data_IF_370337803746
#
_entry.id   IF_370337803746
#
_cell.length_a   1.000
_cell.length_b   1.000
_cell.length_c   1.000
_cell.angle_alpha   90.00
_cell.angle_beta   90.00
_cell.angle_gamma   90.00
#
_symmetry.space_group_name_H-M   'P 1'
#
loop_
_entity.id
_entity.type
_entity.pdbx_description
1 polymer ?
#
# COMPACT_ATOMS: atom_id res chain seq x y z
N UNK A 1 27.87 99.90 -2.36
CA UNK A 1 28.28 99.90 -0.91
C UNK A 1 27.42 99.10 -0.28
N UNK A 2 27.94 97.85 0.23
CA UNK A 2 27.50 97.09 1.57
C UNK A 2 28.68 96.29 2.51
N UNK A 3 29.27 96.64 3.02
CA UNK A 3 30.74 96.08 3.71
C UNK A 3 29.59 94.84 4.33
N UNK A 4 30.10 93.44 4.84
CA UNK A 4 30.58 92.68 5.26
C UNK A 4 30.80 92.74 6.63
N UNK A 5 29.86 92.52 7.71
CA UNK A 5 30.09 92.44 9.17
C UNK A 5 31.39 91.22 9.16
N UNK A 6 32.13 91.43 9.61
CA UNK A 6 33.16 90.28 10.49
C UNK A 6 32.48 89.53 11.53
N UNK A 7 32.70 88.23 12.00
CA UNK A 7 32.21 87.23 13.27
C UNK A 7 33.48 87.26 14.46
N UNK A 8 33.09 87.55 15.18
CA UNK A 8 34.20 87.43 16.21
C UNK A 8 34.30 85.95 16.71
N UNK A 9 35.93 85.64 17.62
CA UNK A 9 35.90 84.25 17.90
C UNK A 9 35.32 83.49 18.60
N UNK A 10 34.37 82.54 18.48
CA UNK A 10 33.52 81.46 19.72
C UNK A 10 35.20 80.71 20.89
N UNK A 11 34.54 81.17 22.27
CA UNK A 11 34.90 80.34 23.25
C UNK A 11 34.91 78.76 23.32
N UNK A 12 35.88 77.72 23.74
CA UNK A 12 35.87 76.33 23.65
C UNK A 12 36.03 76.04 24.68
N UNK A 13 34.66 76.39 25.83
CA UNK A 13 35.04 76.02 26.95
C UNK A 13 33.77 75.22 27.86
N UNK A 14 32.99 75.18 26.85
CA UNK A 14 31.50 74.41 27.49
C UNK A 14 31.23 73.05 26.65
N UNK A 15 31.89 72.99 25.57
CA UNK A 15 31.33 71.79 25.01
C UNK A 15 32.00 70.42 25.68
N UNK A 16 33.01 70.31 26.02
CA UNK A 16 33.32 69.19 26.73
C UNK A 16 32.86 68.58 28.05
N UNK A 17 31.74 69.22 28.52
CA UNK A 17 30.64 68.45 29.76
C UNK A 17 29.57 67.55 28.60
N UNK A 18 29.01 68.19 27.80
CA UNK A 18 27.84 67.61 26.97
C UNK A 18 28.15 66.55 26.34
N UNK A 19 29.67 66.23 25.55
CA UNK A 19 29.61 65.13 24.93
C UNK A 19 29.90 64.21 26.06
N UNK A 20 30.77 64.09 27.39
CA UNK A 20 30.62 63.30 28.18
C UNK A 20 29.59 62.35 28.52
N UNK A 21 28.42 63.40 28.93
CA UNK A 21 27.13 62.46 29.34
C UNK A 21 26.33 61.71 28.13
N UNK A 22 26.48 62.66 27.67
CA UNK A 22 25.84 61.58 25.89
C UNK A 22 26.87 60.24 25.90
N UNK A 23 27.60 60.04 25.90
CA UNK A 23 28.26 58.95 25.62
C UNK A 23 27.91 57.64 26.47
N UNK A 24 27.97 58.39 28.00
CA UNK A 24 27.33 57.52 29.25
C UNK A 24 26.17 56.78 29.06
N UNK A 25 25.23 57.67 28.36
CA UNK A 25 23.53 57.38 28.23
C UNK A 25 23.71 56.82 26.94
N UNK A 26 24.43 56.61 25.73
CA UNK A 26 24.95 55.48 24.72
C UNK A 26 24.97 54.34 25.16
N UNK A 27 25.99 54.37 26.13
CA UNK A 27 26.59 52.79 26.51
C UNK A 27 25.59 51.88 27.77
N UNK A 28 24.95 53.34 28.30
CA UNK A 28 23.75 52.26 28.95
C UNK A 28 22.82 51.51 28.37
N UNK A 29 22.37 52.39 27.10
CA UNK A 29 20.79 52.44 26.08
C UNK A 29 21.66 50.96 25.26
N UNK A 30 22.63 50.45 25.15
CA UNK A 30 23.27 49.78 23.91
C UNK A 30 23.45 48.36 24.92
N UNK A 31 23.66 48.37 26.41
CA UNK A 31 23.65 46.68 27.08
C UNK A 31 22.73 46.34 27.24
N UNK A 32 21.40 47.18 27.19
CA UNK A 32 20.15 46.27 27.66
C UNK A 32 19.45 46.14 26.93
N UNK A 33 19.73 45.61 25.10
CA UNK A 33 18.56 45.69 24.14
C UNK A 33 18.88 44.23 23.49
N UNK A 34 19.98 43.76 24.10
CA UNK A 34 20.76 42.63 22.96
C UNK A 34 20.69 41.38 23.59
N UNK A 35 19.76 41.34 25.19
CA UNK A 35 18.99 40.10 25.47
C UNK A 35 18.06 39.51 25.82
N UNK A 36 17.12 40.03 25.17
CA UNK A 36 15.52 39.45 25.33
C UNK A 36 14.93 39.52 24.06
N UNK A 37 16.44 38.99 22.70
CA UNK A 37 15.27 38.30 21.94
C UNK A 37 15.97 36.68 21.04
N UNK A 38 16.65 35.89 22.02
CA UNK A 38 16.58 34.10 21.91
C UNK A 38 15.28 34.19 21.22
N UNK A 39 15.07 33.72 20.43
CA UNK A 39 14.44 32.97 19.71
C UNK A 39 14.46 31.62 20.37
N UNK A 40 13.41 30.81 21.08
CA UNK A 40 13.57 29.68 21.80
C UNK A 40 13.95 28.53 20.37
N UNK A 41 14.73 27.76 20.48
CA UNK A 41 14.56 26.12 19.42
C UNK A 41 13.22 26.40 18.84
N UNK A 42 13.50 25.76 17.26
CA UNK A 42 12.13 25.58 16.75
C UNK A 42 11.18 24.11 16.80
N UNK A 43 10.47 23.98 16.84
CA UNK A 43 9.79 22.76 17.03
C UNK A 43 10.10 21.64 15.91
N UNK A 44 10.40 20.47 16.26
CA UNK A 44 10.58 19.18 15.67
C UNK A 44 10.11 19.22 14.70
N UNK A 45 10.69 18.84 13.55
CA UNK A 45 9.93 18.49 12.20
C UNK A 45 9.57 17.06 12.05
N UNK A 46 8.55 16.52 11.86
CA UNK A 46 8.13 15.09 11.76
C UNK A 46 7.20 14.65 10.78
N UNK A 47 7.16 15.47 10.04
CA UNK A 47 6.30 15.31 8.62
C UNK A 47 6.76 14.10 7.81
N UNK A 48 8.30 14.15 7.83
CA UNK A 48 8.61 12.74 7.07
C UNK A 48 8.16 11.64 7.40
N UNK A 49 8.45 11.93 8.48
CA UNK A 49 8.14 10.67 9.69
C UNK A 49 6.59 10.21 9.73
N UNK A 50 5.58 10.98 9.65
CA UNK A 50 4.31 10.72 9.56
C UNK A 50 3.87 10.25 8.24
N UNK A 51 4.25 11.08 7.16
CA UNK A 51 4.07 10.70 5.91
C UNK A 51 4.16 9.30 5.03
N UNK A 52 5.20 8.48 5.82
CA UNK A 52 5.76 7.38 6.22
C UNK A 52 4.87 6.57 6.82
N UNK A 53 4.35 6.76 7.67
CA UNK A 53 3.57 5.34 8.52
C UNK A 53 1.98 5.68 8.14
N UNK A 54 1.68 7.45 7.60
CA UNK A 54 0.32 7.20 6.08
C UNK A 54 0.57 6.20 5.16
N UNK A 55 1.76 6.80 4.62
CA UNK A 55 1.75 5.65 3.23
C UNK A 55 1.85 4.01 3.68
N UNK A 56 2.40 3.70 4.37
CA UNK A 56 2.11 2.31 5.55
C UNK A 56 1.03 1.85 5.43
N UNK A 57 -0.01 2.70 6.16
CA UNK A 57 -1.18 2.38 6.57
C UNK A 57 -2.42 2.81 5.73
N UNK A 58 -2.10 3.37 4.54
CA UNK A 58 -2.64 3.45 2.96
C UNK A 58 -2.29 1.88 2.36
N UNK A 59 -1.13 1.88 2.68
CA UNK A 59 -0.53 0.18 1.49
C UNK A 59 -1.30 -1.17 2.36
N UNK A 60 -1.96 -1.16 3.84
CA UNK A 60 -2.37 -2.23 4.26
C UNK A 60 -3.74 -2.32 3.60
N UNK A 61 -4.39 -0.78 3.86
CA UNK A 61 -5.75 -0.72 3.14
C UNK A 61 -6.09 -1.06 1.70
N UNK A 62 -5.08 -0.91 0.86
CA UNK A 62 -4.55 -1.43 -0.41
C UNK A 62 -4.41 -2.88 -0.62
N UNK A 63 -3.97 -3.42 0.36
CA UNK A 63 -3.62 -5.31 0.28
C UNK A 63 -4.80 -5.84 0.91
N UNK A 64 -5.61 -5.42 1.55
CA UNK A 64 -7.05 -5.68 1.42
C UNK A 64 -8.17 -5.50 0.89
N UNK A 65 -8.19 -4.62 0.20
CA UNK A 65 -9.34 -4.37 -0.85
C UNK A 65 -8.68 -5.08 -2.53
N UNK A 66 -7.63 -4.90 -2.87
CA UNK A 66 -6.82 -6.18 -3.54
C UNK A 66 -7.52 -7.76 -3.51
N UNK A 67 -7.07 -8.25 -2.60
CA UNK A 67 -7.80 -9.37 -1.84
C UNK A 67 -9.21 -9.85 -2.40
N UNK A 68 -9.39 -8.69 -1.28
CA UNK A 68 -11.19 -8.55 -1.53
C UNK A 68 -11.69 -8.39 -3.38
N UNK A 69 -11.10 -7.70 -4.32
CA UNK A 69 -11.61 -7.87 -5.39
C UNK A 69 -11.10 -9.25 -5.85
N UNK A 70 -9.92 -9.60 -6.19
CA UNK A 70 -9.61 -11.04 -6.67
C UNK A 70 -10.17 -11.82 -6.13
N UNK A 71 -10.63 -12.25 -4.68
CA UNK A 71 -11.69 -13.19 -4.37
C UNK A 71 -12.95 -13.51 -5.31
N UNK A 72 -13.29 -12.01 -5.16
CA UNK A 72 -14.68 -11.55 -6.00
C UNK A 72 -14.43 -11.97 -7.48
N UNK A 73 -13.08 -11.70 -8.11
CA UNK A 73 -12.84 -12.09 -9.87
C UNK A 73 -12.93 -13.80 -9.84
N UNK A 74 -12.09 -14.37 -8.80
CA UNK A 74 -12.39 -15.95 -8.68
C UNK A 74 -13.58 -16.53 -8.82
N UNK A 75 -14.25 -16.00 -7.55
CA UNK A 75 -16.06 -16.31 -7.79
C UNK A 75 -16.32 -16.28 -9.21
N UNK A 76 -16.48 -15.16 -9.57
CA UNK A 76 -17.27 -14.09 -10.99
C UNK A 76 -16.77 -15.39 -11.86
N UNK A 77 -15.44 -15.81 -12.49
CA UNK A 77 -14.65 -16.73 -12.86
C UNK A 77 -14.87 -17.88 -13.13
N UNK A 78 -15.53 -18.28 -11.59
CA UNK A 78 -16.00 -19.89 -11.42
C UNK A 78 -17.42 -19.66 -11.82
N UNK A 79 -18.17 -19.07 -11.52
CA UNK A 79 -19.48 -18.58 -11.93
C UNK A 79 -19.89 -18.32 -13.56
N UNK A 80 -18.73 -18.25 -13.91
CA UNK A 80 -18.65 -17.97 -16.17
C UNK A 80 -18.90 -19.04 -16.15
N UNK A 81 -17.71 -19.85 -15.49
CA UNK A 81 -17.44 -21.85 -16.34
C UNK A 81 -18.41 -22.26 -16.30
N UNK A 82 -19.08 -22.15 -15.00
CA UNK A 82 -20.33 -23.17 -14.68
C UNK A 82 -21.83 -22.98 -15.27
N UNK A 83 -21.68 -21.78 -15.75
CA UNK A 83 -22.69 -20.71 -16.69
C UNK A 83 -23.17 -21.37 -17.89
N UNK A 84 -21.76 -22.25 -18.54
CA UNK A 84 -21.93 -22.94 -19.69
C UNK A 84 -22.93 -23.57 -19.75
N UNK A 85 -23.86 -23.63 -21.17
CA UNK A 85 -25.26 -24.37 -21.81
C UNK A 85 -24.84 -25.78 -21.55
N UNK A 86 -25.14 -26.57 -20.98
CA UNK A 86 -25.45 -28.00 -20.84
C UNK A 86 -25.38 -28.84 -22.08
N UNK A 87 -26.18 -28.27 -23.27
CA UNK A 87 -26.01 -28.48 -24.55
C UNK A 87 -24.98 -28.51 -25.19
N UNK A 88 -23.87 -27.71 -24.88
CA UNK A 88 -22.27 -27.78 -25.16
C UNK A 88 -21.50 -29.39 -25.00
N UNK A 89 -22.01 -30.12 -23.55
CA UNK A 89 -21.40 -31.09 -23.69
C UNK A 89 -22.49 -32.60 -23.91
N UNK A 90 -23.48 -32.28 -24.74
CA UNK A 90 -23.97 -33.18 -25.35
C UNK A 90 -23.66 -34.20 -26.03
N UNK A 91 -23.91 -35.41 -26.43
CA UNK A 91 -23.43 -36.18 -27.82
C UNK A 91 -23.13 -35.82 -28.79
N UNK A 92 -22.13 -35.75 -29.40
CA UNK A 92 -21.25 -36.37 -29.64
C UNK A 92 -20.07 -35.72 -28.76
N UNK A 93 -20.19 -34.73 -27.96
CA UNK A 93 -19.25 -34.15 -27.28
C UNK A 93 -17.83 -35.07 -26.58
N UNK A 94 -16.86 -35.33 -26.68
CA UNK A 94 -15.91 -35.84 -26.40
C UNK A 94 -15.80 -35.21 -24.81
N UNK A 95 -16.63 -35.80 -24.15
CA UNK A 95 -17.04 -35.38 -22.92
C UNK A 95 -15.26 -35.91 -21.85
N UNK A 96 -15.01 -36.82 -21.69
CA UNK A 96 -14.05 -37.38 -20.83
C UNK A 96 -12.68 -37.10 -21.04
N UNK A 97 -12.47 -36.33 -22.36
CA UNK A 97 -11.17 -36.13 -23.14
C UNK A 97 -11.04 -34.54 -22.66
N UNK A 98 -12.29 -33.51 -22.60
CA UNK A 98 -12.46 -32.30 -22.22
C UNK A 98 -12.13 -32.25 -20.67
N UNK A 99 -12.85 -33.59 -20.20
CA UNK A 99 -13.00 -32.94 -18.48
C UNK A 99 -11.41 -33.50 -18.03
N UNK A 100 -10.64 -34.39 -19.14
CA UNK A 100 -9.14 -34.67 -18.59
C UNK A 100 -8.26 -33.21 -18.61
N UNK A 101 -8.38 -32.94 -20.11
CA UNK A 101 -7.56 -31.88 -20.44
C UNK A 101 -8.17 -30.67 -19.13
N UNK A 102 -9.59 -30.68 -19.10
CA UNK A 102 -9.48 -29.28 -18.37
C UNK A 102 -8.65 -29.53 -16.50
N UNK A 103 -8.85 -30.54 -16.39
CA UNK A 103 -8.75 -31.14 -14.79
C UNK A 103 -7.11 -30.72 -15.10
N UNK A 104 -6.37 -31.75 -15.78
CA UNK A 104 -4.76 -31.40 -15.91
C UNK A 104 -4.37 -29.72 -16.39
N UNK A 105 -5.01 -29.15 -17.10
CA UNK A 105 -4.78 -27.65 -16.96
C UNK A 105 -4.74 -27.20 -15.85
N UNK A 106 -6.38 -27.27 -15.14
CA UNK A 106 -6.20 -26.12 -13.70
C UNK A 106 -5.36 -26.94 -12.71
N UNK A 107 -4.77 -27.60 -12.93
CA UNK A 107 -3.89 -28.64 -12.32
C UNK A 107 -2.43 -27.97 -12.21
N UNK A 108 -1.91 -27.42 -13.46
CA UNK A 108 -0.80 -27.51 -13.87
C UNK A 108 -0.45 -26.04 -12.54
N UNK A 109 0.99 -26.21 -12.44
CA UNK A 109 1.31 -24.91 -11.59
C UNK A 109 1.42 -23.86 -12.25
N UNK A 110 1.55 -23.05 -12.13
CA UNK A 110 1.49 -21.62 -12.20
C UNK A 110 2.68 -20.51 -11.49
N UNK A 111 3.49 -19.85 -12.50
CA UNK A 111 4.44 -18.99 -11.07
C UNK A 111 4.40 -17.97 -11.74
N UNK A 112 3.70 -17.22 -10.45
CA UNK A 112 3.28 -15.98 -10.58
C UNK A 112 4.55 -15.17 -10.71
N UNK A 113 6.03 -15.58 -10.40
CA UNK A 113 7.08 -14.46 -10.29
C UNK A 113 8.14 -14.58 -12.32
N UNK A 114 7.34 -15.60 -12.41
CA UNK A 114 8.07 -15.84 -14.03
C UNK A 114 6.62 -14.99 -15.34
N UNK A 115 5.89 -14.87 -14.92
CA UNK A 115 4.54 -14.37 -15.61
C UNK A 115 4.77 -15.62 -16.93
N UNK A 116 4.43 -16.71 -16.49
CA UNK A 116 4.62 -18.06 -17.40
C UNK A 116 4.40 -17.98 -18.99
N UNK A 117 5.70 -17.91 -19.51
CA UNK A 117 5.53 -17.54 -21.34
C UNK A 117 5.76 -18.79 -21.92
N UNK A 118 5.16 -20.39 -21.02
CA UNK A 118 4.67 -21.37 -21.73
C UNK A 118 3.87 -21.15 -22.91
N UNK A 119 4.61 -21.81 -23.95
CA UNK A 119 3.62 -21.86 -25.52
C UNK A 119 3.02 -22.94 -25.38
N UNK A 120 1.63 -22.96 -25.07
CA UNK A 120 0.67 -23.86 -24.91
C UNK A 120 0.62 -24.21 -26.32
N UNK A 121 0.44 -25.45 -27.06
CA UNK A 121 0.42 -25.71 -28.23
C UNK A 121 -1.37 -25.45 -29.09
N UNK A 122 -2.18 -24.47 -27.83
CA UNK A 122 -3.32 -23.98 -28.54
C UNK A 122 -2.98 -22.44 -28.24
N UNK A 123 -3.07 -21.80 -28.96
CA UNK A 123 -3.12 -20.15 -29.20
C UNK A 123 -4.42 -19.71 -27.73
N UNK A 124 -3.79 -19.41 -26.90
CA UNK A 124 -4.56 -18.42 -25.94
C UNK A 124 -4.77 -19.16 -24.67
N UNK A 125 -4.01 -20.62 -24.59
CA UNK A 125 -3.69 -20.82 -23.00
C UNK A 125 -2.33 -20.87 -22.60
N UNK A 126 -2.23 -20.92 -21.48
CA UNK A 126 -0.86 -20.69 -20.92
C UNK A 126 -0.60 -22.22 -19.95
N UNK A 127 -1.38 -22.76 -19.61
CA UNK A 127 -1.65 -24.22 -19.30
C UNK A 127 -1.50 -25.43 -20.35
N UNK A 128 0.02 -26.55 -19.75
CA UNK A 128 0.05 -27.48 -20.39
C UNK A 128 -0.85 -28.78 -20.34
N UNK A 129 -1.54 -29.31 -21.18
CA UNK A 129 -1.67 -30.36 -21.61
C UNK A 129 -1.55 -31.39 -22.63
N UNK A 130 -1.10 -32.53 -22.08
CA UNK A 130 -0.56 -33.59 -23.46
C UNK A 130 -1.93 -33.95 -24.24
N UNK A 131 -2.81 -33.87 -23.78
CA UNK A 131 -3.79 -34.30 -24.74
C UNK A 131 -4.90 -33.13 -25.30
N UNK A 132 -4.15 -32.14 -24.99
CA UNK A 132 -4.95 -30.84 -25.68
C UNK A 132 -5.14 -30.51 -26.99
N UNK A 133 -3.93 -30.89 -27.57
CA UNK A 133 -4.21 -31.51 -29.47
C UNK A 133 -5.26 -32.12 -29.92
N UNK A 134 -4.94 -33.52 -29.27
CA UNK A 134 -6.02 -34.56 -29.64
C UNK A 134 -7.51 -34.17 -29.39
N UNK A 135 -7.75 -33.32 -28.39
CA UNK A 135 -9.18 -32.43 -27.66
C UNK A 135 -9.38 -32.11 -29.11
N UNK A 136 -8.71 -31.04 -29.52
CA UNK A 136 -8.93 -30.07 -30.74
C UNK A 136 -9.16 -30.97 -32.07
N UNK A 137 -8.50 -31.71 -32.34
CA UNK A 137 -8.70 -32.87 -33.53
C UNK A 137 -10.15 -33.05 -33.50
N UNK A 138 -10.31 -33.42 -31.83
CA UNK A 138 -11.86 -34.48 -31.63
C UNK A 138 -13.14 -33.71 -31.72
N UNK A 139 -12.73 -32.50 -31.01
CA UNK A 139 -13.67 -31.17 -31.71
C UNK A 139 -14.12 -30.82 -32.80
N UNK A 140 -12.76 -30.67 -34.15
CA UNK A 140 -13.16 -30.63 -34.95
C UNK A 140 -14.23 -31.69 -35.94
N UNK A 141 -13.28 -33.01 -35.59
CA UNK A 141 -14.09 -33.70 -36.44
C UNK A 141 -15.52 -34.04 -35.94
N UNK A 142 -15.70 -34.05 -34.82
CA UNK A 142 -17.69 -34.36 -34.08
C UNK A 142 -17.75 -33.21 -33.99
N UNK A 143 -17.92 -32.45 -33.33
CA UNK A 143 -18.29 -31.01 -32.83
C UNK A 143 -17.95 -29.99 -33.17
N UNK A 144 -17.73 -30.11 -34.53
CA UNK A 144 -17.10 -28.25 -35.12
C UNK A 144 -17.75 -26.85 -34.63
N UNK A 145 -18.94 -27.06 -34.58
CA UNK A 145 -19.85 -25.50 -34.32
C UNK A 145 -19.39 -25.46 -32.97
N UNK A 146 -18.92 -26.46 -31.72
CA UNK A 146 -18.53 -26.09 -30.17
C UNK A 146 -17.25 -25.82 -30.09
N UNK A 147 -16.40 -26.06 -30.97
CA UNK A 147 -15.22 -25.99 -30.31
C UNK A 147 -14.70 -24.93 -29.79
N UNK A 148 -15.13 -23.55 -30.46
CA UNK A 148 -14.69 -22.10 -30.06
C UNK A 148 -15.51 -22.11 -28.69
N UNK A 149 -16.46 -22.57 -28.46
CA UNK A 149 -17.26 -22.47 -26.71
C UNK A 149 -16.37 -23.45 -26.18
N UNK A 150 -15.97 -24.66 -26.18
CA UNK A 150 -14.94 -25.73 -25.43
C UNK A 150 -13.77 -24.55 -25.06
N UNK A 151 -13.24 -23.85 -26.77
CA UNK A 151 -11.91 -23.25 -26.24
C UNK A 151 -11.80 -22.32 -25.12
N UNK A 152 -13.03 -21.68 -25.35
CA UNK A 152 -13.53 -20.83 -24.42
C UNK A 152 -13.89 -20.85 -22.84
N UNK A 153 -14.00 -22.13 -23.14
CA UNK A 153 -14.40 -22.78 -21.31
C UNK A 153 -12.95 -22.88 -20.97
N UNK A 154 -12.07 -23.73 -21.84
CA UNK A 154 -10.51 -23.77 -21.24
C UNK A 154 -10.05 -22.74 -20.83
N UNK A 155 -9.90 -21.92 -21.61
CA UNK A 155 -9.28 -20.39 -21.58
C UNK A 155 -9.98 -19.83 -20.02
N UNK A 156 -11.35 -19.77 -19.83
CA UNK A 156 -11.48 -19.30 -18.33
C UNK A 156 -11.30 -20.49 -17.10
N UNK A 157 -11.28 -21.29 -17.63
CA UNK A 157 -10.61 -22.32 -16.77
C UNK A 157 -8.76 -22.08 -16.22
N UNK A 158 -7.80 -21.86 -17.70
CA UNK A 158 -6.46 -21.35 -17.75
C UNK A 158 -6.80 -20.44 -16.66
N UNK A 159 -7.66 -19.21 -16.79
CA UNK A 159 -7.86 -17.86 -15.50
C UNK A 159 -8.45 -18.15 -14.41
N UNK A 160 -8.91 -19.27 -14.41
CA UNK A 160 -8.89 -19.36 -12.38
C UNK A 160 -7.86 -19.82 -12.33
N UNK A 161 -7.04 -20.57 -13.18
CA UNK A 161 -6.18 -21.55 -12.12
C UNK A 161 -4.88 -20.29 -12.24
N UNK A 162 -4.33 -18.89 -12.88
CA UNK A 162 -3.76 -17.89 -12.77
C UNK A 162 -4.00 -17.25 -11.44
N UNK A 163 -5.61 -16.95 -10.97
CA UNK A 163 -6.22 -16.11 -10.24
C UNK A 163 -5.79 -17.04 -9.04
N UNK A 164 -6.32 -18.00 -8.98
CA UNK A 164 -6.18 -19.72 -7.44
C UNK A 164 -3.91 -19.19 -7.47
N UNK A 165 -3.14 -19.28 -8.28
CA UNK A 165 -1.55 -19.08 -7.90
C UNK A 165 -1.64 -17.72 -7.38
N UNK A 166 -1.94 -16.95 -8.51
CA UNK A 166 -2.24 -15.54 -7.54
C UNK A 166 -2.23 -14.85 -6.18
N UNK A 167 -3.61 -15.75 -5.85
CA UNK A 167 -4.46 -15.27 -4.78
C UNK A 167 -3.55 -16.44 -3.04
N UNK A 168 -3.40 -17.35 -3.67
CA UNK A 168 -2.55 -18.28 -2.59
C UNK A 168 -1.00 -17.49 -2.54
N UNK A 169 -0.19 -17.32 -3.50
CA UNK A 169 1.46 -16.72 -3.58
C UNK A 169 1.23 -15.28 -2.91
N UNK A 170 0.07 -14.43 -2.64
CA UNK A 170 -0.12 -13.48 -1.66
C UNK A 170 -0.60 -13.81 -0.05
N UNK A 171 -1.50 -14.71 -0.27
CA UNK A 171 -1.68 -14.98 1.30
C UNK A 171 -0.34 -15.81 1.98
N UNK A 172 0.50 -16.57 1.13
CA UNK A 172 1.59 -16.73 1.71
C UNK A 172 2.61 -15.90 1.80
N UNK A 173 2.77 -14.66 1.51
CA UNK A 173 3.23 -13.45 1.94
C UNK A 173 3.01 -12.41 2.43
N UNK A 174 1.37 -12.76 2.93
CA UNK A 174 0.52 -11.70 4.45
C UNK A 174 1.72 -11.95 5.76
N UNK A 175 1.46 -12.92 5.92
CA UNK A 175 2.32 -13.26 7.63
C UNK A 175 3.81 -12.76 7.57
N UNK A 176 4.63 -12.41 6.74
CA UNK A 176 5.63 -11.60 6.73
C UNK A 176 5.52 -10.17 6.37
N UNK A 177 4.66 -9.64 6.01
CA UNK A 177 4.21 -8.31 5.73
C UNK A 177 3.61 -7.52 7.00
N UNK A 178 2.40 -8.85 7.42
CA UNK A 178 2.39 -8.07 8.97
C UNK A 178 3.43 -8.20 10.39
N UNK A 179 4.20 -9.20 10.28
CA UNK A 179 5.32 -9.15 11.24
C UNK A 179 6.25 -7.83 11.19
N UNK A 180 6.06 -7.59 9.39
CA UNK A 180 7.37 -6.13 9.19
C UNK A 180 6.65 -5.08 9.99
N UNK A 181 5.46 -4.78 9.26
CA UNK A 181 4.13 -3.71 10.22
C UNK A 181 4.54 -3.48 11.56
N UNK A 182 4.12 -4.65 11.90
CA UNK A 182 4.08 -4.77 13.70
C UNK A 182 5.65 -4.21 14.33
N UNK A 183 6.52 -5.04 14.17
CA UNK A 183 8.41 -4.37 14.13
C UNK A 183 8.21 -3.21 13.94
N UNK A 184 7.61 -2.28 12.49
CA UNK A 184 8.07 -1.32 12.36
C UNK A 184 7.25 -0.41 13.16
N UNK A 185 5.62 -0.71 13.44
CA UNK A 185 4.92 0.13 14.80
C UNK A 185 5.56 -0.04 16.08
N UNK A 186 6.15 -0.70 16.37
CA UNK A 186 6.83 -1.28 18.18
C UNK A 186 8.54 -0.26 17.58
N UNK A 187 9.01 -0.43 16.84
CA UNK A 187 10.27 0.80 16.44
C UNK A 187 9.70 2.23 16.84
N UNK A 188 8.98 2.38 15.80
CA UNK A 188 8.41 3.93 16.02
C UNK A 188 7.92 4.59 17.24
N UNK A 189 7.16 3.93 17.63
CA UNK A 189 6.37 4.08 19.54
C UNK A 189 7.78 4.36 20.60
N UNK A 190 8.46 3.33 20.09
CA UNK A 190 9.86 3.38 20.64
C UNK A 190 10.48 5.00 20.75
N UNK A 191 11.00 4.98 19.30
CA UNK A 191 11.18 6.05 19.16
C UNK A 191 10.66 7.86 19.32
N UNK A 192 8.97 7.61 19.14
CA UNK A 192 8.04 8.66 19.57
C UNK A 192 8.09 8.86 20.90
N UNK A 193 8.62 7.80 22.23
CA UNK A 193 8.84 7.76 23.65
C UNK A 193 10.06 8.95 23.80
N UNK A 194 11.59 8.35 23.06
CA UNK A 194 12.78 8.88 23.17
C UNK A 194 12.40 10.21 22.76
N UNK A 195 11.98 10.91 21.55
CA UNK A 195 12.23 12.28 21.17
C UNK A 195 11.04 12.87 22.11
N UNK A 196 9.80 12.57 23.00
CA UNK A 196 8.99 13.47 23.68
C UNK A 196 9.81 13.15 25.27
N UNK A 197 10.70 12.29 25.58
CA UNK A 197 11.61 11.95 26.55
C UNK A 197 12.49 13.20 26.58
N UNK A 198 13.44 13.24 25.11
CA UNK A 198 14.52 14.27 25.19
C UNK A 198 14.36 15.51 25.42
N UNK A 199 12.97 15.60 24.77
CA UNK A 199 12.54 17.00 24.38
C UNK A 199 11.69 17.77 25.59
N UNK A 200 10.76 16.89 26.28
CA UNK A 200 10.68 16.90 27.52
C UNK A 200 11.80 17.73 28.43
N UNK A 201 12.79 17.32 28.66
CA UNK A 201 14.10 17.47 29.22
C UNK A 201 14.60 19.25 28.63
N UNK A 202 14.33 19.42 28.04
CA UNK A 202 14.73 20.37 27.30
C UNK A 202 13.46 22.18 27.41
N UNK A 203 12.06 21.68 27.89
CA UNK A 203 11.13 22.30 27.88
C UNK A 203 11.45 23.47 28.40
N UNK A 204 12.09 24.11 29.02
CA UNK A 204 12.39 25.37 29.46
C UNK A 204 13.57 26.17 28.31
N UNK A 205 13.97 25.81 27.49
CA UNK A 205 14.62 26.32 26.44
C UNK A 205 13.33 26.62 25.65
N UNK A 206 12.46 26.12 25.57
CA UNK A 206 11.56 26.99 24.57
C UNK A 206 10.30 27.83 25.00
N UNK A 207 9.51 28.65 23.98
CA UNK A 207 9.18 29.51 24.38
C UNK A 207 7.62 28.80 24.30
N UNK A 208 6.84 29.27 25.18
CA UNK A 208 5.45 28.62 25.10
C UNK A 208 4.37 27.95 23.66
N UNK A 209 4.47 28.75 23.06
CA UNK A 209 3.78 28.69 22.12
C UNK A 209 4.44 27.34 21.47
N UNK A 210 5.51 27.10 20.85
CA UNK A 210 6.56 26.76 20.48
C UNK A 210 6.94 25.15 21.09
N UNK A 211 6.43 25.03 22.61
CA UNK A 211 6.12 23.80 23.68
C UNK A 211 4.83 23.50 23.12
N UNK A 212 4.21 24.16 22.76
CA UNK A 212 2.47 23.68 22.37
C UNK A 212 1.98 23.19 21.23
N UNK A 213 3.27 23.98 20.17
CA UNK A 213 3.06 23.23 18.71
C UNK A 213 3.81 21.71 18.77
N UNK A 214 4.80 22.15 19.63
CA UNK A 214 5.57 20.29 19.08
C UNK A 214 4.73 19.47 19.99
N UNK A 215 4.02 19.59 21.26
CA UNK A 215 2.85 19.19 21.59
C UNK A 215 2.00 18.36 21.14
N UNK A 216 0.85 19.12 20.01
CA UNK A 216 0.46 18.88 18.96
C UNK A 216 0.90 18.35 17.93
N UNK A 217 2.19 18.14 17.39
CA UNK A 217 3.02 17.66 16.44
C UNK A 217 2.95 16.09 17.41
N UNK A 218 3.64 15.86 18.16
CA UNK A 218 3.57 14.65 19.43
C UNK A 218 2.27 14.03 19.35
N UNK A 219 1.34 14.91 19.34
CA UNK A 219 -0.35 13.95 19.32
C UNK A 219 -0.68 13.48 18.07
N UNK A 220 -0.46 14.56 16.98
CA UNK A 220 -0.59 14.03 15.69
C UNK A 220 -0.01 12.42 15.22
N UNK A 221 1.59 12.32 15.52
CA UNK A 221 2.48 11.40 15.13
C UNK A 221 1.64 10.17 16.22
N UNK A 222 1.36 10.22 16.94
CA UNK A 222 0.37 9.14 17.82
C UNK A 222 -0.75 8.69 17.70
N UNK A 223 -1.53 9.85 17.21
CA UNK A 223 -2.88 9.35 16.50
C UNK A 223 -2.54 8.56 15.21
N UNK A 224 -1.47 8.92 14.44
CA UNK A 224 -1.21 8.26 13.12
C UNK A 224 -0.88 6.75 13.33
N UNK A 225 0.29 6.97 14.34
CA UNK A 225 0.74 5.59 14.62
C UNK A 225 -0.20 4.33 15.51
N UNK A 226 -1.69 5.23 16.24
CA UNK A 226 -2.84 3.88 16.28
C UNK A 226 -3.69 3.86 15.18
N UNK A 227 -3.77 4.87 13.88
CA UNK A 227 -4.18 4.40 12.84
C UNK A 227 -3.51 3.26 12.31
N UNK A 228 -2.48 3.54 11.98
CA UNK A 228 -1.35 2.07 11.38
C UNK A 228 -1.71 0.90 12.15
N UNK A 229 -1.44 0.79 13.77
CA UNK A 229 -1.60 -0.56 14.80
C UNK A 229 -3.63 -0.87 14.34
N UNK A 230 -4.21 -0.19 14.26
CA UNK A 230 -5.94 -0.66 13.65
C UNK A 230 -5.80 -1.36 12.61
N UNK A 231 -5.14 -0.55 11.15
CA UNK A 231 -5.15 -1.38 10.13
C UNK A 231 -4.35 -2.54 9.89
N UNK A 232 -3.23 -3.05 10.64
CA UNK A 232 -2.73 -4.33 11.14
C UNK A 232 -3.46 -4.96 11.47
N UNK A 233 -4.25 -4.80 12.43
CA UNK A 233 -4.78 -5.52 13.47
C UNK A 233 -6.32 -5.96 12.46
N UNK A 234 -7.08 -4.89 11.46
CA UNK A 234 -8.19 -5.22 10.89
C UNK A 234 -7.38 -6.21 9.70
N UNK A 235 -6.29 -6.04 9.05
CA UNK A 235 -5.70 -7.37 8.53
C UNK A 235 -5.23 -8.62 8.55
N UNK A 236 -4.97 -8.27 9.81
CA UNK A 236 -4.73 -9.89 10.37
C UNK A 236 -5.74 -10.28 10.70
N UNK A 237 -7.27 -9.83 11.23
CA UNK A 237 -8.53 -10.22 11.60
C UNK A 237 -9.42 -10.92 10.55
N UNK A 238 -8.90 -10.61 9.16
CA UNK A 238 -9.53 -10.85 7.87
C UNK A 238 -8.87 -11.95 7.23
N UNK A 239 -7.46 -12.05 7.49
CA UNK A 239 -6.50 -13.15 6.58
C UNK A 239 -6.67 -14.60 6.82
N UNK A 240 -7.45 -14.42 7.78
CA UNK A 240 -7.45 -15.85 7.91
C UNK A 240 -8.48 -16.84 7.59
N UNK A 241 -9.70 -15.76 7.07
CA UNK A 241 -11.31 -15.90 6.53
C UNK A 241 -10.54 -16.66 4.94
N UNK A 242 -9.48 -16.09 4.38
CA UNK A 242 -9.53 -15.67 2.75
C UNK A 242 -8.87 -17.04 2.60
N UNK A 243 -8.28 -18.10 2.88
CA UNK A 243 -7.84 -19.07 2.31
C UNK A 243 -8.72 -20.18 2.28
N UNK A 244 -9.80 -20.38 2.81
CA UNK A 244 -10.82 -21.25 3.11
C UNK A 244 -11.92 -21.00 2.43
N UNK A 245 -12.09 -19.67 1.89
CA UNK A 245 -12.69 -19.09 0.59
C UNK A 245 -12.29 -19.49 -0.62
N UNK A 246 -10.69 -19.56 -0.74
CA UNK A 246 -10.06 -19.96 -2.42
C UNK A 246 -10.42 -21.34 -1.92
N UNK A 247 -10.25 -22.14 -1.24
CA UNK A 247 -10.40 -23.67 -1.19
C UNK A 247 -11.73 -23.80 -1.19
N UNK A 248 -12.64 -23.54 -0.95
CA UNK A 248 -14.22 -23.73 -1.42
C UNK A 248 -14.77 -23.43 -2.74
N UNK A 249 -14.02 -22.62 -2.89
CA UNK A 249 -14.45 -21.82 -4.70
C UNK A 249 -13.57 -22.84 -5.91
N UNK A 250 -12.17 -23.66 -5.05
CA UNK A 250 -11.71 -24.82 -5.76
C UNK A 250 -12.33 -25.95 -5.56
N UNK A 251 -13.14 -26.48 -4.20
CA UNK A 251 -13.53 -27.37 -4.69
C UNK A 251 -15.03 -27.55 -5.19
N UNK A 252 -15.70 -25.99 -5.44
CA UNK A 252 -17.00 -26.25 -5.85
C UNK A 252 -16.62 -26.39 -7.67
N UNK A 253 -15.59 -25.98 -7.98
CA UNK A 253 -15.37 -26.08 -9.36
C UNK A 253 -15.08 -27.99 -9.73
N UNK A 254 -14.32 -28.66 -8.94
CA UNK A 254 -14.11 -29.81 -8.82
C UNK A 254 -15.53 -31.10 -8.83
N UNK A 255 -16.55 -30.24 -8.11
CA UNK A 255 -17.61 -30.95 -8.24
C UNK A 255 -18.03 -30.42 -9.09
N UNK A 256 -18.57 -29.48 -9.61
CA UNK A 256 -19.10 -29.02 -10.95
C UNK A 256 -18.61 -29.62 -12.14
N UNK A 257 -17.01 -29.67 -12.50
CA UNK A 257 -16.52 -30.83 -13.36
C UNK A 257 -16.60 -31.94 -13.11
N UNK A 258 -17.07 -33.33 -12.32
CA UNK A 258 -17.18 -34.35 -11.82
C UNK A 258 -18.91 -34.10 -12.26
N UNK A 259 -19.92 -33.72 -11.93
CA UNK A 259 -21.27 -33.39 -12.23
C UNK A 259 -21.26 -33.60 -14.25
N UNK A 260 -20.14 -32.53 -14.79
CA UNK A 260 -20.64 -32.80 -16.12
C UNK A 260 -20.70 -33.84 -16.71
N UNK A 261 -20.32 -35.46 -16.96
CA UNK A 261 -20.84 -36.42 -16.52
C UNK A 261 -22.14 -37.16 -16.29
N UNK A 262 -22.74 -36.48 -15.28
CA UNK A 262 -23.57 -36.94 -14.98
C UNK A 262 -25.34 -37.05 -15.86
N UNK A 263 -25.53 -37.99 -16.04
CA UNK A 263 -26.92 -38.43 -17.24
C UNK A 263 -28.13 -36.96 -16.93
N UNK A 264 -28.23 -36.77 -18.33
CA UNK A 264 -29.65 -35.11 -18.39
C UNK A 264 -30.37 -36.06 -17.89
N UNK A 265 -30.96 -35.86 -16.24
CA UNK A 265 -32.60 -36.03 -16.30
C UNK A 265 -33.96 -35.69 -17.25
#
# INVERSE_FOLDING_TARGET
MLMPRRLGPIRPSRLRRACALALVLWAVGVGASGCFNTRGPDPLDLSVAQQKISDDSQRLVQIRQVMERDLKELEALRLSFESAPQELYAHPFPLDLFKYVAMRCFNDPFDTRAGDVGASEIDGLTCRSEYAGRLMVELHEQVPQHQAAALGQLTELDRLRQMRAKLLFRLGQLPGVLREMRQALATRRADLRRMRDAEARRRTEYRGDNWQEMERRFARFDQELNNLSTEIEQLAEVTPSWKPLVETQIAALYAHLTSLSAPLK
#
